data_IF_059718887750
#
_entry.id   IF_059718887750
#
_cell.length_a   1.000
_cell.length_b   1.000
_cell.length_c   1.000
_cell.angle_alpha   90.00
_cell.angle_beta   90.00
_cell.angle_gamma   90.00
#
_symmetry.space_group_name_H-M   'P 1'
#
loop_
_entity.id
_entity.type
_entity.pdbx_description
1 polymer ?
#
# COMPACT_ATOMS: atom_id res chain seq x y z
N UNK A 1 -9.19 40.73 -4.35
CA UNK A 1 -8.28 40.28 -5.10
C UNK A 1 -7.39 39.29 -3.97
N UNK A 2 -8.12 38.09 -3.97
CA UNK A 2 -7.48 36.82 -2.95
C UNK A 2 -6.93 36.19 -3.79
N UNK A 3 -5.48 36.03 -3.81
CA UNK A 3 -4.60 35.07 -4.23
C UNK A 3 -5.04 33.50 -3.75
N UNK A 4 -5.14 32.79 -5.18
CA UNK A 4 -5.97 31.12 -4.64
C UNK A 4 -5.06 30.40 -3.98
N UNK A 5 -5.09 30.14 -2.77
CA UNK A 5 -4.43 29.22 -2.05
C UNK A 5 -3.76 27.98 -3.23
N UNK A 6 -2.61 27.97 -2.89
CA UNK A 6 -2.27 26.44 -3.36
C UNK A 6 -2.34 25.35 -2.71
N UNK A 7 -2.95 24.89 -2.67
CA UNK A 7 -3.58 23.53 -2.50
C UNK A 7 -2.28 22.57 -1.77
N UNK A 8 -1.38 22.31 -1.56
CA UNK A 8 -0.38 21.46 -1.42
C UNK A 8 -0.59 19.75 -1.90
N UNK A 9 -0.56 18.54 -2.22
CA UNK A 9 -0.89 17.67 -2.52
C UNK A 9 -0.95 16.57 -1.28
N UNK A 10 -2.63 15.73 -1.11
CA UNK A 10 -2.94 15.24 -0.37
C UNK A 10 -2.31 13.63 0.03
N UNK A 11 -1.24 13.98 0.23
CA UNK A 11 -0.22 13.16 0.44
C UNK A 11 0.84 12.73 0.96
N UNK A 12 1.84 11.73 1.39
CA UNK A 12 3.00 12.21 1.63
C UNK A 12 3.89 12.03 0.58
N UNK A 13 4.68 13.47 0.09
CA UNK A 13 5.48 13.49 -0.67
C UNK A 13 6.87 12.26 -1.00
N UNK A 14 7.63 11.88 -1.87
CA UNK A 14 8.33 10.85 -2.30
C UNK A 14 8.79 11.22 -3.40
N UNK A 15 10.10 9.88 -4.05
CA UNK A 15 10.42 10.17 -5.30
C UNK A 15 11.00 8.67 -5.93
N UNK A 16 10.17 8.41 -6.60
CA UNK A 16 10.55 7.23 -7.21
C UNK A 16 11.26 7.35 -9.02
N UNK A 17 12.26 7.29 -9.06
CA UNK A 17 12.93 7.15 -10.21
C UNK A 17 13.38 8.14 -10.69
N UNK A 18 14.04 9.19 -9.94
CA UNK A 18 14.09 10.78 -10.14
C UNK A 18 12.85 11.89 -10.49
N UNK A 19 11.76 11.21 -9.93
CA UNK A 19 10.84 11.37 -10.33
C UNK A 19 9.59 11.74 -9.01
N UNK A 20 9.01 13.11 -9.08
CA UNK A 20 8.44 13.36 -7.55
C UNK A 20 6.78 12.43 -7.69
N UNK A 21 6.53 11.36 -6.55
CA UNK A 21 5.41 10.74 -6.25
C UNK A 21 4.85 10.88 -4.54
N UNK A 22 3.94 10.76 -4.71
CA UNK A 22 2.69 11.09 -3.80
C UNK A 22 2.38 9.53 -3.05
N UNK A 23 2.61 9.13 -1.30
CA UNK A 23 1.78 7.97 -1.05
C UNK A 23 0.97 8.74 -0.35
N UNK A 24 -0.06 8.02 -0.78
CA UNK A 24 -1.66 8.71 -0.49
C UNK A 24 -2.36 7.26 0.50
N UNK A 25 -1.93 6.36 0.99
CA UNK A 25 -2.62 5.47 1.96
C UNK A 25 -1.78 4.42 1.85
N UNK A 26 -2.65 3.36 2.52
CA UNK A 26 -1.81 2.37 2.87
C UNK A 26 -3.20 1.13 2.85
N UNK A 27 -2.49 -0.24 2.13
CA UNK A 27 -3.04 -1.47 2.33
C UNK A 27 -2.09 -2.34 3.11
N UNK A 28 -3.29 -3.14 3.87
CA UNK A 28 -2.80 -4.50 5.07
C UNK A 28 -3.36 -5.51 4.26
N UNK A 29 -2.58 -6.48 3.99
CA UNK A 29 -3.33 -7.87 3.46
C UNK A 29 -2.08 -8.69 4.68
N UNK A 30 -2.96 -10.29 4.20
CA UNK A 30 -2.76 -11.69 5.01
C UNK A 30 -3.29 -12.43 4.21
N UNK A 31 -3.21 -13.69 4.21
CA UNK A 31 -0.96 -13.84 4.30
C UNK A 31 -0.39 -13.63 2.64
N UNK A 32 -1.24 -13.30 1.83
CA UNK A 32 -0.82 -13.16 0.87
C UNK A 32 -0.63 -11.55 0.50
N UNK A 33 -0.79 -11.30 -1.09
CA UNK A 33 -0.10 -10.22 -1.70
C UNK A 33 -2.01 -9.58 -1.95
N UNK A 34 -2.44 -8.18 -1.79
CA UNK A 34 -3.87 -7.82 -1.64
C UNK A 34 -4.07 -7.66 -3.34
N UNK A 35 -5.44 -8.48 -3.85
CA UNK A 35 -6.12 -8.28 -4.89
C UNK A 35 -5.59 -6.60 -5.66
N UNK A 36 -5.84 -7.37 -6.72
CA UNK A 36 -6.07 -6.22 -7.77
C UNK A 36 -6.86 -4.89 -7.44
N UNK A 37 -7.24 -3.57 -7.63
CA UNK A 37 -8.16 -2.69 -6.82
C UNK A 37 -8.63 -2.75 -5.54
N UNK A 38 -7.72 -2.94 -4.90
CA UNK A 38 -7.93 -3.39 -3.39
C UNK A 38 -7.63 -1.98 -3.11
N UNK A 39 -9.04 -1.60 -1.89
CA UNK A 39 -9.06 -0.60 -1.15
C UNK A 39 -8.40 -0.76 -0.07
N UNK A 40 -7.38 1.06 -0.35
CA UNK A 40 -6.34 1.36 0.22
C UNK A 40 -7.11 2.71 1.73
N UNK A 41 -6.39 2.28 2.71
CA UNK A 41 -7.15 3.58 3.67
C UNK A 41 -6.15 4.55 3.39
N UNK A 42 -7.01 6.03 2.73
CA UNK A 42 -6.72 7.04 2.98
C UNK A 42 -5.92 7.38 4.15
N UNK A 43 -4.30 8.02 3.78
CA UNK A 43 -3.42 8.67 4.99
C UNK A 43 -4.21 10.30 5.50
N UNK A 44 -4.02 10.58 6.37
CA UNK A 44 -4.17 11.89 6.79
C UNK A 44 -3.83 12.97 5.83
N UNK A 45 -4.75 13.95 5.29
CA UNK A 45 -4.19 14.96 4.39
C UNK A 45 -4.50 14.72 2.88
N UNK A 46 -4.73 13.28 2.51
CA UNK A 46 -4.95 11.99 1.38
C UNK A 46 -6.45 12.88 0.73
N UNK A 47 -7.51 12.83 2.00
CA UNK A 47 -9.14 12.73 1.42
C UNK A 47 -8.98 14.21 0.98
N UNK A 48 -8.81 15.25 1.94
CA UNK A 48 -8.83 16.46 1.05
C UNK A 48 -9.22 17.09 -0.44
N UNK A 49 -8.22 16.74 -1.08
CA UNK A 49 -7.70 17.51 -2.71
C UNK A 49 -8.75 16.67 -3.47
N UNK A 50 -9.12 15.57 -3.30
CA UNK A 50 -9.83 14.89 -4.69
C UNK A 50 -11.30 15.91 -4.98
N UNK A 51 -11.83 16.63 -3.72
CA UNK A 51 -12.65 17.72 -4.06
C UNK A 51 -12.46 19.02 -4.96
N UNK A 52 -11.11 18.89 -4.74
CA UNK A 52 -10.37 20.18 -5.08
C UNK A 52 -9.23 20.24 -6.48
N UNK A 53 -9.72 20.07 -7.77
CA UNK A 53 -8.69 20.38 -9.05
C UNK A 53 -7.28 20.82 -8.76
N UNK A 54 -6.32 19.89 -9.13
CA UNK A 54 -5.04 20.47 -9.13
C UNK A 54 -3.25 19.54 -9.18
N UNK A 55 -3.36 18.50 -9.00
CA UNK A 55 -2.66 17.74 -9.34
C UNK A 55 -2.65 16.32 -10.35
N UNK A 56 -2.88 17.02 -11.66
CA UNK A 56 -2.93 16.20 -13.06
C UNK A 56 -1.58 16.03 -13.27
N UNK A 57 -0.93 14.79 -12.88
CA UNK A 57 0.34 14.47 -13.42
C UNK A 57 1.50 13.89 -12.53
N UNK A 58 1.14 14.04 -11.23
CA UNK A 58 2.30 13.21 -10.02
C UNK A 58 1.73 11.75 -10.30
N UNK A 59 2.38 10.79 -10.09
CA UNK A 59 2.25 9.17 -9.82
C UNK A 59 2.09 9.25 -8.31
N UNK A 60 0.76 8.29 -8.15
CA UNK A 60 -0.13 8.16 -6.79
C UNK A 60 0.48 6.66 -6.69
N UNK A 61 0.94 6.50 -5.14
CA UNK A 61 1.45 5.19 -4.54
C UNK A 61 0.39 4.93 -3.41
N UNK A 62 -0.06 3.70 -3.28
CA UNK A 62 0.28 2.95 -1.96
C UNK A 62 0.98 2.39 -0.98
N UNK A 63 1.64 2.21 0.32
CA UNK A 63 1.86 1.77 0.95
C UNK A 63 1.36 0.05 1.15
N UNK A 64 2.03 -0.81 1.09
CA UNK A 64 1.17 -2.08 1.02
C UNK A 64 2.19 -2.87 1.78
N UNK A 65 1.82 -3.54 2.70
CA UNK A 65 1.65 -4.57 3.68
C UNK A 65 1.58 -5.97 3.48
N UNK A 66 2.51 -6.63 3.14
CA UNK A 66 1.79 -7.93 3.81
C UNK A 66 2.46 -8.87 4.72
N UNK A 67 1.37 -9.35 5.58
CA UNK A 67 2.44 -10.23 6.72
C UNK A 67 1.86 -11.70 5.90
N UNK A 68 3.21 -12.26 6.10
CA UNK A 68 3.25 -13.63 5.65
C UNK A 68 2.88 -14.29 6.81
N UNK A 69 1.80 -15.74 6.37
CA UNK A 69 1.63 -16.93 7.01
C UNK A 69 1.12 -17.73 6.10
N UNK A 70 1.44 -19.32 6.69
CA UNK A 70 1.41 -20.21 5.69
C UNK A 70 0.10 -21.07 6.06
N UNK A 71 -0.70 -21.07 5.44
CA UNK A 71 -2.18 -22.18 5.40
C UNK A 71 -2.04 -23.51 5.77
N UNK A 72 -2.16 -24.12 6.75
CA UNK A 72 -2.45 -25.10 7.13
C UNK A 72 -3.85 -25.71 7.25
N UNK A 73 -4.06 -26.28 6.30
CA UNK A 73 -5.62 -27.37 6.31
C UNK A 73 -5.81 -28.51 6.52
N UNK A 74 -6.08 -28.71 8.14
CA UNK A 74 -6.22 -30.35 8.51
C UNK A 74 -7.67 -30.82 8.45
N UNK A 75 -7.57 -32.12 7.72
CA UNK A 75 -8.97 -32.80 7.62
C UNK A 75 -8.97 -33.43 8.82
N UNK A 76 -9.91 -33.09 9.49
CA UNK A 76 -10.08 -33.75 11.04
C UNK A 76 -11.18 -35.33 10.35
N UNK A 77 -11.06 -36.28 11.70
CA UNK A 77 -11.64 -37.32 11.69
C UNK A 77 -13.51 -37.47 11.60
N UNK A 78 -13.79 -36.72 11.10
CA UNK A 78 -15.26 -36.43 11.00
C UNK A 78 -15.87 -35.83 9.46
N UNK A 79 -14.77 -35.44 9.26
CA UNK A 79 -14.43 -34.96 7.36
C UNK A 79 -14.62 -33.57 7.69
N UNK A 80 -15.03 -33.02 9.21
CA UNK A 80 -14.64 -31.09 9.16
C UNK A 80 -13.47 -31.20 8.54
N UNK A 81 -13.16 -29.51 7.79
CA UNK A 81 -11.86 -29.01 7.60
C UNK A 81 -11.71 -27.44 8.95
N UNK A 82 -10.42 -27.67 9.14
CA UNK A 82 -10.12 -26.53 9.79
C UNK A 82 -8.54 -26.77 8.96
N UNK A 83 -8.88 -24.72 9.04
CA UNK A 83 -7.66 -23.86 8.65
C UNK A 83 -6.94 -23.26 9.68
N UNK A 84 -5.46 -23.39 9.61
CA UNK A 84 -4.90 -22.38 10.74
C UNK A 84 -3.70 -21.77 9.67
N UNK A 85 -3.26 -20.61 10.00
CA UNK A 85 -2.12 -19.95 9.91
C UNK A 85 -1.37 -20.09 10.60
N UNK A 86 -0.05 -20.48 10.55
CA UNK A 86 1.34 -20.70 11.20
C UNK A 86 2.15 -19.77 10.71
N UNK A 87 3.38 -18.93 11.71
CA UNK A 87 4.09 -18.40 11.14
C UNK A 87 5.03 -18.97 11.91
N UNK A 88 6.93 -18.76 11.01
CA UNK A 88 7.68 -19.51 11.91
C UNK A 88 8.17 -20.86 11.39
N UNK A 89 7.32 -21.32 10.50
CA UNK A 89 7.84 -22.67 10.32
C UNK A 89 9.16 -22.75 9.55
N UNK A 90 9.28 -23.75 9.40
CA UNK A 90 11.20 -24.02 8.57
C UNK A 90 10.62 -24.28 7.35
N UNK A 91 11.38 -23.09 6.06
CA UNK A 91 10.91 -23.07 4.88
C UNK A 91 9.82 -22.18 4.46
N UNK A 92 8.65 -21.55 5.31
CA UNK A 92 7.45 -20.86 5.12
C UNK A 92 7.94 -19.02 5.21
N UNK A 93 7.32 -18.49 4.34
CA UNK A 93 7.06 -16.55 4.28
C UNK A 93 7.11 -16.53 5.98
N UNK A 94 7.18 -15.34 6.34
CA UNK A 94 7.35 -15.00 7.88
C UNK A 94 8.05 -13.41 7.71
N UNK A 95 7.29 -13.06 8.41
CA UNK A 95 7.42 -11.50 8.76
C UNK A 95 6.55 -10.73 7.86
N UNK A 96 6.49 -9.36 7.85
CA UNK A 96 5.98 -8.20 7.43
C UNK A 96 6.84 -7.83 5.67
N UNK A 97 6.60 -8.25 4.54
CA UNK A 97 6.79 -7.46 3.63
C UNK A 97 6.31 -6.10 3.53
N UNK A 98 6.92 -4.99 3.03
CA UNK A 98 6.63 -3.67 2.59
C UNK A 98 6.78 -3.56 1.28
N UNK A 99 6.39 -2.85 0.57
CA UNK A 99 6.24 -2.26 -0.92
C UNK A 99 5.42 -0.82 -1.19
N UNK A 100 5.98 -0.43 -2.29
CA UNK A 100 4.82 0.42 -2.77
C UNK A 100 4.11 -0.12 -3.92
N UNK A 101 3.06 0.33 -4.78
CA UNK A 101 2.26 -0.16 -5.75
C UNK A 101 1.73 1.14 -5.85
N UNK A 102 1.45 1.64 -7.12
CA UNK A 102 0.52 2.51 -8.21
C UNK A 102 -0.40 2.21 -7.48
N UNK A 103 -1.30 3.15 -7.31
CA UNK A 103 -2.49 3.94 -6.82
C UNK A 103 -3.74 4.61 -7.82
N UNK A 104 -4.72 4.85 -7.25
CA UNK A 104 -5.65 5.58 -8.38
C UNK A 104 -6.90 5.96 -7.53
N UNK A 105 -7.26 7.24 -7.37
CA UNK A 105 -8.32 7.67 -6.84
C UNK A 105 -9.60 7.32 -7.38
N UNK A 106 -10.50 6.78 -6.61
CA UNK A 106 -12.12 6.10 -6.35
C UNK A 106 -12.69 7.45 -6.25
N UNK A 107 -13.32 8.25 -7.15
CA UNK A 107 -13.99 9.30 -7.35
C UNK A 107 -15.21 9.25 -6.50
N UNK A 108 -15.98 8.27 -6.78
CA UNK A 108 -17.16 7.93 -6.22
C UNK A 108 -16.85 7.91 -4.75
N UNK A 109 -16.23 6.89 -4.61
CA UNK A 109 -16.26 6.45 -3.17
C UNK A 109 -15.22 7.30 -2.11
N UNK A 110 -14.79 8.35 -2.64
CA UNK A 110 -13.69 9.45 -2.24
C UNK A 110 -12.37 8.64 -1.45
N UNK A 111 -12.07 7.43 -1.98
CA UNK A 111 -10.92 6.52 -2.02
C UNK A 111 -9.83 6.57 -2.65
N UNK A 112 -8.50 5.38 -1.96
CA UNK A 112 -7.73 5.19 -2.86
C UNK A 112 -7.99 3.80 -3.04
N UNK A 113 -7.64 3.37 -4.23
CA UNK A 113 -7.41 1.81 -4.58
C UNK A 113 -6.22 1.45 -5.58
N UNK A 114 -5.66 0.23 -5.07
CA UNK A 114 -4.30 -0.20 -5.93
C UNK A 114 -4.72 -0.34 -7.77
N UNK A 115 -4.08 0.30 -8.61
CA UNK A 115 -3.88 0.25 -9.58
C UNK A 115 -4.32 -1.27 -10.42
N UNK A 116 -5.32 -1.37 -10.89
CA UNK A 116 -5.79 -2.60 -11.74
C UNK A 116 -5.63 -2.62 -13.11
N UNK A 117 -5.41 -1.48 -13.77
CA UNK A 117 -5.30 -1.29 -15.32
C UNK A 117 -4.23 -2.34 -15.92
N UNK A 118 -3.36 -2.12 -15.10
CA UNK A 118 -1.71 -3.44 -15.87
C UNK A 118 -1.54 -4.26 -14.01
N UNK A 119 -0.93 -5.19 -14.66
CA UNK A 119 -0.19 -6.23 -13.69
C UNK A 119 1.50 -5.38 -13.55
N UNK A 120 1.71 -5.14 -12.02
CA UNK A 120 3.03 -4.70 -11.79
C UNK A 120 3.70 -5.64 -10.71
N UNK A 121 5.17 -5.77 -11.38
CA UNK A 121 6.07 -6.70 -10.86
C UNK A 121 6.91 -5.71 -9.76
N UNK A 122 7.45 -5.90 -9.06
CA UNK A 122 8.83 -5.10 -8.04
C UNK A 122 10.20 -4.95 -9.46
N UNK A 123 10.14 -3.51 -9.65
CA UNK A 123 11.39 -3.09 -10.29
C UNK A 123 12.37 -2.91 -9.63
N UNK A 124 13.49 -2.84 -10.07
CA UNK A 124 14.87 -2.44 -9.36
C UNK A 124 14.49 -1.06 -8.90
N UNK A 125 13.73 -0.62 -8.56
CA UNK A 125 13.11 0.94 -7.90
C UNK A 125 12.90 0.56 -6.56
N UNK A 126 13.40 1.93 -5.69
CA UNK A 126 13.10 2.51 -4.19
C UNK A 126 13.20 3.22 -4.12
N UNK A 127 11.81 3.55 -3.52
CA UNK A 127 11.38 5.31 -2.55
C UNK A 127 11.66 4.86 -0.92
N UNK A 128 11.71 6.20 -0.73
CA UNK A 128 11.43 6.54 0.48
C UNK A 128 10.22 7.01 1.38
N UNK A 129 10.07 5.86 2.45
CA UNK A 129 8.67 5.97 3.50
C UNK A 129 9.24 7.37 4.07
N UNK A 130 8.33 8.05 4.08
CA UNK A 130 8.42 9.33 5.14
C UNK A 130 8.15 8.82 6.31
N UNK A 131 9.12 9.50 7.44
CA UNK A 131 9.11 8.76 8.77
C UNK A 131 7.56 9.13 9.49
N UNK A 132 6.71 10.23 8.89
CA UNK A 132 5.53 10.64 9.40
C UNK A 132 4.78 9.05 8.82
N UNK A 133 4.95 8.56 7.82
CA UNK A 133 3.97 7.51 7.53
C UNK A 133 4.12 6.25 8.72
N UNK A 134 4.94 6.30 9.38
CA UNK A 134 5.41 4.91 10.80
C UNK A 134 4.68 5.21 11.55
N UNK A 135 4.34 6.65 12.15
CA UNK A 135 3.32 7.07 12.84
C UNK A 135 1.46 6.54 12.48
N UNK A 136 1.53 6.49 11.30
CA UNK A 136 -0.06 6.53 10.91
C UNK A 136 -0.28 4.70 10.82
N UNK A 137 0.97 4.16 10.10
CA UNK A 137 0.36 2.46 10.13
C UNK A 137 0.86 1.95 11.42
N UNK A 138 1.67 2.50 12.42
CA UNK A 138 1.57 2.11 14.00
C UNK A 138 0.14 1.42 14.53
N UNK A 139 -0.88 1.83 14.08
CA UNK A 139 -2.15 0.96 14.51
C UNK A 139 -2.53 -0.22 13.89
N UNK A 140 -1.67 -0.73 12.59
CA UNK A 140 -1.82 -1.60 12.01
C UNK A 140 -0.64 -2.94 12.79
N UNK A 141 -0.38 -2.66 13.99
CA UNK A 141 0.86 -3.45 15.06
C UNK A 141 1.64 -4.32 14.00
N UNK A 142 2.10 -4.19 12.88
CA UNK A 142 3.07 -5.17 11.68
C UNK A 142 4.40 -4.87 12.38
N UNK A 143 4.71 -4.10 13.28
CA UNK A 143 6.44 -3.54 13.54
C UNK A 143 6.65 -2.10 12.86
N UNK A 144 8.64 -2.31 12.69
CA UNK A 144 8.53 -1.02 12.31
C UNK A 144 8.44 -0.84 10.96
N UNK A 145 8.48 -0.19 10.09
CA UNK A 145 8.49 0.40 8.90
C UNK A 145 9.31 1.15 7.95
N UNK A 146 10.04 0.09 7.28
CA UNK A 146 11.08 0.57 6.52
C UNK A 146 11.39 1.82 6.02
N UNK A 147 12.80 2.50 5.93
CA UNK A 147 13.17 3.52 5.65
C UNK A 147 12.68 4.06 4.30
N UNK A 148 13.09 2.46 2.98
CA UNK A 148 13.08 2.57 1.54
C UNK A 148 12.31 1.39 1.82
N UNK A 149 11.54 1.11 0.59
CA UNK A 149 10.82 0.18 -0.06
C UNK A 149 10.92 -0.30 -1.46
N UNK A 150 11.05 -1.46 -1.68
CA UNK A 150 10.90 -1.33 -2.85
C UNK A 150 9.34 -0.87 -4.00
N UNK A 151 9.07 -0.80 -5.23
CA UNK A 151 8.47 -0.37 -5.76
C UNK A 151 7.68 -1.06 -6.59
N UNK A 152 6.68 -1.83 -7.21
CA UNK A 152 6.28 -2.88 -7.89
C UNK A 152 5.32 -1.37 -9.15
N UNK A 153 6.60 -0.97 -10.05
CA UNK A 153 5.95 -0.18 -11.01
C UNK A 153 6.22 -0.85 -13.06
N UNK A 154 7.01 -1.69 -12.38
CA UNK A 154 7.11 -2.39 -13.64
C UNK A 154 5.88 -3.31 -14.13
N UNK A 155 5.53 -3.17 -15.64
CA UNK A 155 4.75 -3.78 -16.35
C UNK A 155 4.91 -5.34 -16.55
N UNK A 156 3.84 -6.35 -16.50
CA UNK A 156 4.15 -7.38 -16.67
C UNK A 156 3.11 -7.85 -17.95
#
# INVERSE_FOLDING_TARGET
>A
MTAPVTALPAGFATEVDGAAALIVGGVHSFPRHPQRGALGQPFAGAQSSASEVGVIGVPLYALVAVEWATEVRTIERDGSTRTVFVTGWLGTPQGVTWSLRPAVHDVERGLYRLDDSERFAASASTAEVPAAIAGVVRSWGLGAVPERVRVHNFPL
#
